data_IF_060834466326
#
_entry.id   IF_060834466326
#
_cell.length_a   1.000
_cell.length_b   1.000
_cell.length_c   1.000
_cell.angle_alpha   90.00
_cell.angle_beta   90.00
_cell.angle_gamma   90.00
#
_symmetry.space_group_name_H-M   'P 1'
#
loop_
_entity.id
_entity.type
_entity.pdbx_description
1 polymer ?
#
# COMPACT_ATOMS: atom_id res chain seq x y z
N UNK A 1 -23.37 -0.65 6.60
CA UNK A 1 -22.39 -1.85 6.95
C UNK A 1 -20.96 -1.57 6.31
N UNK A 2 -20.48 -1.44 7.51
CA UNK A 2 -18.65 -1.45 7.56
C UNK A 2 -18.26 -2.69 6.55
N UNK A 3 -17.22 -2.76 4.92
CA UNK A 3 -16.74 -3.50 4.54
C UNK A 3 -16.12 -4.77 5.58
N UNK A 4 -16.17 -6.03 5.15
CA UNK A 4 -16.02 -7.14 5.85
C UNK A 4 -14.39 -7.62 5.63
N UNK A 5 -14.29 -7.60 4.04
CA UNK A 5 -13.01 -8.34 3.30
C UNK A 5 -12.01 -7.30 3.41
N UNK A 6 -10.75 -7.29 3.66
CA UNK A 6 -9.70 -6.57 3.77
C UNK A 6 -9.13 -6.43 2.57
N UNK A 7 -8.32 -5.86 2.26
CA UNK A 7 -7.72 -4.88 0.88
C UNK A 7 -6.22 -4.76 1.25
N UNK A 8 -5.54 -5.45 0.50
CA UNK A 8 -3.76 -5.62 0.57
C UNK A 8 -3.61 -4.93 -0.70
N UNK A 9 -3.16 -3.70 -0.40
CA UNK A 9 -2.12 -2.91 -1.92
C UNK A 9 -0.52 -3.70 -1.61
N UNK A 10 -0.05 -3.72 -3.02
CA UNK A 10 1.47 -4.05 -3.14
C UNK A 10 2.40 -2.60 -3.58
N UNK A 11 2.66 -2.38 -2.04
CA UNK A 11 3.76 -0.71 -2.82
C UNK A 11 5.12 -1.19 -3.24
N UNK A 12 5.34 -0.23 -4.18
CA UNK A 12 6.46 0.26 -5.39
C UNK A 12 6.26 1.73 -5.82
N UNK A 13 7.04 2.01 -6.87
CA UNK A 13 7.79 3.11 -8.00
C UNK A 13 6.03 4.44 -8.20
N UNK A 14 4.81 3.27 -8.48
CA UNK A 14 3.76 3.74 -8.52
C UNK A 14 3.23 4.62 -7.11
N UNK A 15 3.72 4.11 -6.33
CA UNK A 15 2.65 4.43 -4.92
C UNK A 15 3.47 4.28 -3.39
N UNK A 16 4.77 4.78 -3.50
CA UNK A 16 5.36 4.43 -2.71
C UNK A 16 5.52 6.31 -2.16
N UNK A 17 4.88 7.11 -2.61
CA UNK A 17 4.96 8.70 -2.34
C UNK A 17 3.91 8.60 -1.14
N UNK A 18 4.09 9.82 -0.22
CA UNK A 18 3.13 9.86 1.19
C UNK A 18 1.43 10.43 0.28
N UNK A 19 1.44 11.50 -0.55
CA UNK A 19 0.01 11.23 -1.43
C UNK A 19 -0.41 10.31 -1.91
N UNK A 20 0.21 9.18 -2.28
CA UNK A 20 -0.38 7.60 -2.70
C UNK A 20 -0.66 6.85 -1.53
N UNK A 21 0.06 7.12 -1.40
CA UNK A 21 -0.08 6.42 0.46
C UNK A 21 -1.00 7.03 0.99
N UNK A 22 -1.50 7.89 1.36
CA UNK A 22 -2.91 8.22 1.81
C UNK A 22 -4.12 8.17 0.79
N UNK A 23 -4.14 8.20 -0.05
CA UNK A 23 -5.02 8.33 -0.95
C UNK A 23 -5.75 6.72 -1.22
N UNK A 24 -4.93 5.59 -1.14
CA UNK A 24 -4.56 4.63 -0.85
C UNK A 24 -5.66 3.92 0.43
N UNK A 25 -5.37 4.56 1.50
CA UNK A 25 -5.77 4.58 2.69
C UNK A 25 -7.13 5.23 2.88
N UNK A 26 -7.69 6.33 1.81
CA UNK A 26 -8.71 7.04 1.84
C UNK A 26 -9.51 5.96 1.18
N UNK A 27 -9.33 5.56 -0.30
CA UNK A 27 -9.59 4.42 -0.75
C UNK A 27 -10.24 3.06 -0.33
N UNK A 28 -9.69 3.26 0.84
CA UNK A 28 -9.55 1.68 1.82
C UNK A 28 -8.73 0.56 1.44
N UNK A 29 -7.41 0.91 1.65
CA UNK A 29 -6.55 -0.10 2.10
C UNK A 29 -6.48 -0.33 2.88
N UNK A 30 -5.96 -1.38 3.54
CA UNK A 30 -5.90 -2.07 4.72
C UNK A 30 -4.63 -3.11 5.10
N UNK A 31 -3.90 -3.57 4.86
CA UNK A 31 -2.63 -3.39 4.54
C UNK A 31 -1.60 -3.06 3.33
N UNK A 32 -0.32 -2.39 3.96
CA UNK A 32 0.46 -2.19 2.47
C UNK A 32 1.42 -3.47 2.59
N UNK A 33 1.26 -4.25 1.66
CA UNK A 33 2.49 -5.19 1.13
C UNK A 33 3.95 -4.56 0.44
N UNK A 34 4.92 -4.72 1.19
CA UNK A 34 6.35 -4.52 0.70
C UNK A 34 6.60 -5.99 0.33
N UNK A 35 7.11 -6.01 -1.22
CA UNK A 35 8.16 -6.73 -1.91
C UNK A 35 9.20 -6.73 -1.85
N UNK A 36 10.23 -7.60 -1.25
CA UNK A 36 11.78 -7.43 -1.04
C UNK A 36 12.51 -8.28 -2.06
N UNK A 37 11.51 -8.55 -3.29
CA UNK A 37 12.13 -9.23 -4.37
C UNK A 37 12.95 -8.26 -5.55
N UNK A 38 12.45 -7.16 -4.86
CA UNK A 38 13.01 -5.71 -5.77
C UNK A 38 13.50 -4.57 -5.12
N UNK A 39 14.50 -3.89 -5.33
CA UNK A 39 14.70 -2.86 -4.14
C UNK A 39 15.95 -3.07 -2.92
N UNK A 40 16.34 -2.16 -2.49
CA UNK A 40 17.30 -2.45 -0.95
C UNK A 40 16.53 -2.78 0.11
N UNK A 41 17.38 -2.13 1.20
CA UNK A 41 16.48 -2.61 2.32
C UNK A 41 16.25 -1.34 3.04
N UNK A 42 16.63 -0.04 2.32
CA UNK A 42 17.03 1.09 2.96
C UNK A 42 16.18 2.13 1.85
N UNK A 43 15.39 1.63 0.68
CA UNK A 43 13.96 1.83 0.14
C UNK A 43 13.07 1.45 0.98
#
# INVERSE_FOLDING_TARGET
MARRTKIIATIGPASESEAMIKDLAEAGMNVARIGLAHGTLDE
#
